data_IF_922122818631
#
_entry.id   IF_922122818631
#
_cell.length_a   1.000
_cell.length_b   1.000
_cell.length_c   1.000
_cell.angle_alpha   90.00
_cell.angle_beta   90.00
_cell.angle_gamma   90.00
#
_symmetry.space_group_name_H-M   'P 1'
#
loop_
_entity.id
_entity.type
_entity.pdbx_description
1 polymer ?
#
# COMPACT_ATOMS: atom_id res chain seq x y z
N UNK A 1 -3.77 -17.64 -3.17
CA UNK A 1 -3.96 -16.49 -4.07
C UNK A 1 -5.53 -15.79 -3.82
N UNK A 2 -5.63 -14.60 -3.82
CA UNK A 2 -6.79 -13.61 -4.27
C UNK A 2 -6.88 -13.57 -5.45
N UNK A 3 -8.14 -13.72 -6.11
CA UNK A 3 -8.53 -13.56 -7.08
C UNK A 3 -9.19 -12.48 -7.70
N UNK A 4 -9.85 -11.74 -6.40
CA UNK A 4 -10.46 -10.34 -6.81
C UNK A 4 -9.60 -9.10 -7.06
N UNK A 5 -8.28 -8.78 -6.84
CA UNK A 5 -7.41 -8.21 -7.05
C UNK A 5 -7.78 -7.05 -7.95
N UNK A 6 -7.86 -8.01 -9.34
CA UNK A 6 -7.91 -7.28 -10.93
C UNK A 6 -9.26 -6.35 -10.95
N UNK A 7 -10.45 -7.43 -10.06
CA UNK A 7 -11.87 -6.55 -10.24
C UNK A 7 -11.80 -5.41 -9.38
N UNK A 8 -10.69 -5.54 -8.31
CA UNK A 8 -10.56 -4.14 -6.98
C UNK A 8 -10.24 -2.84 -7.38
N UNK A 9 -9.00 -3.34 -8.60
CA UNK A 9 -7.96 -2.52 -8.25
C UNK A 9 -7.90 -2.16 -9.73
N UNK A 10 -7.33 -0.87 -9.81
CA UNK A 10 -6.31 -0.34 -11.46
C UNK A 10 -4.68 -0.64 -11.16
N UNK A 11 -3.99 -1.15 -11.99
CA UNK A 11 -2.50 -1.39 -11.71
C UNK A 11 -1.54 -0.54 -12.91
N UNK A 12 -1.27 0.09 -12.61
CA UNK A 12 -0.06 1.31 -14.07
C UNK A 12 1.33 1.14 -13.27
N UNK A 13 1.73 0.35 -14.38
CA UNK A 13 3.53 0.21 -14.66
C UNK A 13 4.27 1.84 -14.55
N UNK A 14 4.50 1.98 -13.62
CA UNK A 14 5.28 3.23 -13.80
C UNK A 14 6.43 3.43 -13.49
N UNK A 15 7.31 2.79 -13.21
CA UNK A 15 8.80 2.70 -13.77
C UNK A 15 9.28 1.27 -13.58
N UNK A 16 10.64 1.05 -14.12
CA UNK A 16 11.57 0.17 -13.70
C UNK A 16 12.73 0.69 -13.45
N UNK A 17 13.65 -0.05 -12.11
CA UNK A 17 14.53 0.28 -11.52
C UNK A 17 15.34 -0.66 -10.94
N UNK A 18 17.09 -0.38 -10.61
CA UNK A 18 17.59 -1.44 -10.10
C UNK A 18 17.56 -0.94 -9.08
N UNK A 19 17.23 -1.88 -7.47
CA UNK A 19 17.12 -1.86 -6.16
C UNK A 19 18.21 -3.03 -6.09
N UNK A 20 18.86 -2.92 -4.62
CA UNK A 20 19.80 -3.76 -4.20
C UNK A 20 20.19 -4.84 -5.07
N UNK A 21 20.80 -4.29 -6.17
CA UNK A 21 21.14 -5.59 -7.86
C UNK A 21 20.36 -6.38 -7.97
N UNK A 22 18.86 -5.66 -7.70
CA UNK A 22 17.84 -6.66 -8.21
C UNK A 22 17.18 -6.13 -9.22
N UNK A 23 16.52 -5.99 -10.68
CA UNK A 23 15.55 -5.29 -11.13
C UNK A 23 14.01 -5.51 -10.99
N UNK A 24 13.53 -4.38 -10.41
CA UNK A 24 12.20 -3.81 -9.72
C UNK A 24 11.62 -3.35 -10.58
N UNK A 25 10.18 -3.51 -10.38
CA UNK A 25 9.00 -2.36 -11.39
C UNK A 25 8.50 -1.90 -10.16
N UNK A 26 8.25 -0.22 -10.64
CA UNK A 26 7.10 0.36 -9.56
C UNK A 26 6.04 0.20 -10.00
N UNK A 27 4.34 -0.49 -9.35
CA UNK A 27 3.44 -0.42 -9.70
C UNK A 27 2.78 0.28 -8.74
N UNK A 28 2.18 1.34 -9.41
CA UNK A 28 0.65 2.10 -9.11
C UNK A 28 -0.21 1.29 -9.02
N UNK A 29 -0.75 1.62 -7.99
CA UNK A 29 -2.35 0.39 -7.59
C UNK A 29 -3.36 1.82 -7.17
N UNK A 30 -4.97 1.48 -7.75
CA UNK A 30 -5.59 3.00 -6.65
C UNK A 30 -7.02 1.83 -7.54
N UNK A 31 -8.39 1.57 -6.32
CA UNK A 31 -9.19 1.29 -6.37
C UNK A 31 -10.13 1.75 -8.23
N UNK A 32 -10.79 0.72 -8.46
CA UNK A 32 -11.60 0.93 -9.87
C UNK A 32 -12.85 1.70 -9.31
N UNK A 33 -13.49 1.24 -8.08
CA UNK A 33 -14.69 2.13 -7.81
C UNK A 33 -14.51 3.03 -6.59
N UNK A 34 -15.28 4.31 -6.40
CA UNK A 34 -15.34 5.16 -5.32
C UNK A 34 -16.10 4.16 -4.01
N UNK A 35 -15.77 4.28 -3.30
CA UNK A 35 -16.72 4.29 -1.80
C UNK A 35 -16.69 2.49 -1.02
N UNK A 36 -15.45 1.98 -1.96
CA UNK A 36 -15.22 0.23 -1.33
C UNK A 36 -13.88 0.88 -0.30
N UNK A 37 -13.80 -0.29 0.33
CA UNK A 37 -13.01 -0.41 1.24
C UNK A 37 -11.43 -0.93 1.05
N UNK A 38 -10.76 -0.25 -0.01
CA UNK A 38 -9.71 -0.03 -0.61
C UNK A 38 -8.24 0.96 -0.05
N UNK A 39 -7.50 0.34 -0.61
CA UNK A 39 -6.39 1.18 -0.36
C UNK A 39 -6.16 2.02 -2.14
N UNK A 40 -4.68 2.95 -1.83
CA UNK A 40 -4.11 2.94 -2.97
C UNK A 40 -2.73 3.37 -2.97
N UNK A 41 -2.07 3.19 -3.58
CA UNK A 41 -0.50 3.80 -3.60
C UNK A 41 0.08 3.02 -4.40
N UNK A 42 2.08 2.31 -4.01
CA UNK A 42 2.64 1.91 -5.40
C UNK A 42 3.16 0.98 -4.25
N UNK A 43 3.94 0.07 -5.22
CA UNK A 43 4.95 -1.31 -4.79
C UNK A 43 5.88 -0.98 -5.50
N UNK A 44 7.58 -1.70 -5.23
CA UNK A 44 8.55 -1.98 -5.77
C UNK A 44 8.35 -3.62 -5.91
N UNK A 45 8.72 -4.27 -6.83
CA UNK A 45 8.43 -5.98 -6.72
C UNK A 45 9.46 -6.11 -7.87
N UNK A 46 9.96 -7.31 -7.51
CA UNK A 46 11.14 -7.88 -7.91
C UNK A 46 10.74 -8.54 -9.43
N UNK A 47 11.53 -8.47 -10.32
CA UNK A 47 10.95 -8.77 -11.75
C UNK A 47 10.69 -10.77 -11.67
N UNK A 48 11.22 -11.26 -11.24
CA UNK A 48 11.70 -12.43 -11.16
C UNK A 48 11.24 -13.42 -10.05
N UNK A 49 10.84 -12.97 -8.97
CA UNK A 49 10.90 -13.38 -7.55
C UNK A 49 9.58 -12.87 -7.40
N UNK A 50 8.76 -11.94 -7.92
CA UNK A 50 7.53 -10.91 -7.16
C UNK A 50 7.93 -10.47 -6.09
N UNK A 51 8.91 -10.78 -5.44
CA UNK A 51 9.18 -10.20 -4.23
C UNK A 51 9.01 -8.87 -3.83
N UNK A 52 7.97 -8.08 -3.10
CA UNK A 52 7.48 -6.99 -2.74
C UNK A 52 8.85 -6.31 -1.74
N UNK A 53 9.47 -5.55 -2.11
CA UNK A 53 10.88 -4.29 -1.65
C UNK A 53 10.15 -3.57 -1.17
N UNK A 54 9.19 -2.68 -1.60
CA UNK A 54 8.76 -1.76 -0.61
C UNK A 54 7.24 -1.41 -0.65
N UNK A 55 6.09 -1.49 -0.21
CA UNK A 55 4.92 -0.73 -0.57
C UNK A 55 3.96 0.29 0.17
N UNK A 56 3.79 1.03 0.00
CA UNK A 56 3.01 2.55 0.17
C UNK A 56 1.12 2.08 0.00
N UNK A 57 0.69 2.33 1.24
CA UNK A 57 -0.64 1.93 1.55
C UNK A 57 -1.37 3.10 2.25
N UNK A 58 -2.25 3.46 1.39
CA UNK A 58 -2.98 4.70 1.80
C UNK A 58 -4.71 4.60 1.87
N UNK A 59 -5.40 4.19 2.92
CA UNK A 59 -7.20 3.90 3.21
C UNK A 59 -7.52 5.04 2.17
N UNK A 60 -8.30 5.03 1.16
CA UNK A 60 -9.19 5.94 0.65
C UNK A 60 -9.87 7.02 1.56
N UNK A 61 -9.95 8.19 1.78
CA UNK A 61 -10.86 8.97 2.18
C UNK A 61 -12.14 8.61 2.10
N UNK A 62 -13.42 8.10 1.50
CA UNK A 62 -14.27 7.76 1.23
C UNK A 62 -14.73 6.20 1.06
N UNK A 63 -13.78 5.19 1.85
CA UNK A 63 -14.14 4.25 2.90
C UNK A 63 -14.67 4.59 3.72
N UNK A 64 -16.12 3.83 4.32
CA UNK A 64 -16.47 4.32 5.48
C UNK A 64 -16.29 3.07 6.91
N UNK A 65 -15.06 3.67 6.83
CA UNK A 65 -14.78 3.36 8.30
C UNK A 65 -15.18 3.98 9.00
N UNK A 66 -15.46 3.79 10.19
CA UNK A 66 -15.80 4.51 11.85
C UNK A 66 -14.29 4.76 12.32
N UNK A 67 -14.49 5.54 12.59
CA UNK A 67 -13.82 6.56 13.67
C UNK A 67 -12.59 6.49 13.30
N UNK A 68 -11.71 6.83 12.28
CA UNK A 68 -10.76 6.57 11.17
C UNK A 68 -10.92 7.34 10.01
N UNK A 69 -10.33 8.55 9.91
CA UNK A 69 -10.03 9.78 9.30
C UNK A 69 -9.02 9.52 8.18
N UNK A 70 -7.82 8.94 8.60
CA UNK A 70 -6.68 8.46 7.45
C UNK A 70 -6.14 7.52 8.02
N UNK A 71 -5.18 6.16 6.85
CA UNK A 71 -4.15 5.36 7.39
C UNK A 71 -3.32 5.84 6.31
N UNK A 72 -2.21 5.75 7.21
CA UNK A 72 -0.90 5.39 5.74
C UNK A 72 0.03 4.17 6.64
N UNK A 73 0.33 3.28 5.88
CA UNK A 73 1.34 2.22 6.18
C UNK A 73 2.36 2.60 4.82
N UNK A 74 3.80 2.64 5.38
CA UNK A 74 4.95 2.18 4.71
C UNK A 74 5.81 0.75 5.16
N UNK A 75 5.78 -0.18 4.49
CA UNK A 75 6.89 -1.21 4.53
C UNK A 75 7.94 -1.40 3.89
N UNK A 76 9.03 -1.80 3.70
CA UNK A 76 9.93 -2.23 3.38
C UNK A 76 10.30 -3.63 3.93
N UNK A 77 10.79 -4.37 2.69
CA UNK A 77 11.30 -5.84 3.23
C UNK A 77 12.47 -6.26 2.62
N UNK A 78 13.16 -6.98 3.24
CA UNK A 78 14.59 -7.36 2.73
C UNK A 78 14.11 -9.18 2.42
N UNK A 79 14.46 -9.57 0.81
CA UNK A 79 14.66 -10.77 0.28
C UNK A 79 15.49 -11.29 0.56
N UNK A 80 15.99 -12.15 1.72
CA UNK A 80 17.24 -12.87 2.00
C UNK A 80 17.68 -13.80 1.36
N UNK A 81 16.49 -14.80 0.63
CA UNK A 81 16.70 -15.64 -0.31
C UNK A 81 14.77 -16.04 -0.43
N UNK A 82 14.61 -16.93 -1.57
CA UNK A 82 13.54 -17.34 -2.46
C UNK A 82 11.81 -17.56 -1.25
N UNK A 83 12.37 -17.78 0.22
CA UNK A 83 11.07 -17.91 0.74
C UNK A 83 11.44 -17.20 2.24
N UNK A 84 12.20 -16.08 2.48
CA UNK A 84 12.75 -15.81 3.50
C UNK A 84 12.24 -14.44 3.41
N UNK A 85 11.36 -13.26 3.47
CA UNK A 85 11.23 -11.88 3.58
C UNK A 85 11.19 -11.20 5.21
N UNK A 86 12.16 -10.21 5.30
CA UNK A 86 11.97 -9.82 6.64
C UNK A 86 11.71 -8.12 6.22
N UNK A 87 10.40 -7.70 7.59
CA UNK A 87 10.30 -6.46 7.31
C UNK A 87 11.44 -6.25 7.84
N UNK A 88 12.21 -5.04 7.25
CA UNK A 88 13.07 -4.21 7.57
C UNK A 88 12.88 -2.85 8.02
N UNK A 89 11.93 -2.53 7.22
CA UNK A 89 10.87 -1.37 8.38
C UNK A 89 9.42 -1.16 8.29
N UNK A 90 8.25 -1.09 8.95
CA UNK A 90 7.22 -0.45 9.15
C UNK A 90 6.98 0.38 10.21
N UNK A 91 6.25 1.32 8.91
CA UNK A 91 5.78 2.57 9.32
C UNK A 91 4.28 2.96 9.22
N UNK A 92 3.57 3.04 10.63
CA UNK A 92 2.07 3.15 10.33
C UNK A 92 1.66 4.61 11.27
N UNK A 93 0.82 5.53 10.74
CA UNK A 93 0.35 6.29 10.42
C UNK A 93 -1.35 6.67 10.71
N UNK A 94 -2.11 6.26 11.89
CA UNK A 94 -3.64 6.42 12.08
C UNK A 94 -4.11 7.71 12.50
N UNK A 95 -5.08 8.38 11.98
CA UNK A 95 -6.09 9.61 12.61
C UNK A 95 -7.55 8.95 12.98
N UNK A 96 -7.62 8.81 14.35
CA UNK A 96 -8.33 8.60 14.66
C UNK A 96 -8.91 9.79 15.33
N UNK A 97 -10.41 10.37 14.99
CA UNK A 97 -11.46 10.81 15.38
C UNK A 97 -12.93 10.42 15.79
N UNK A 98 -12.94 10.77 17.42
CA UNK A 98 -14.90 10.04 17.49
C UNK A 98 -15.79 11.53 16.71
N UNK A 99 -15.14 12.36 15.75
CA UNK A 99 -16.22 13.49 14.95
C UNK A 99 -15.89 13.43 13.70
N UNK A 100 -16.91 13.38 12.81
CA UNK A 100 -16.47 13.32 11.66
C UNK A 100 -16.74 15.12 10.97
N UNK A 101 -16.54 15.88 11.58
CA UNK A 101 -16.32 17.55 11.60
C UNK A 101 -14.84 17.81 11.41
N UNK A 102 -14.48 18.15 9.94
CA UNK A 102 -12.83 18.54 9.66
C UNK A 102 -12.73 19.83 10.55
N UNK A 103 -13.40 20.42 11.43
CA UNK A 103 -12.61 21.01 13.04
C UNK A 103 -12.23 20.86 13.88
N UNK A 104 -12.56 19.56 14.30
CA UNK A 104 -11.98 18.27 15.64
C UNK A 104 -10.25 18.12 15.59
N UNK A 105 -9.34 19.12 15.78
CA UNK A 105 -7.94 18.68 16.02
C UNK A 105 -8.13 18.27 17.34
N UNK A 106 -7.54 16.79 17.35
CA UNK A 106 -7.45 15.55 18.18
C UNK A 106 -6.11 16.19 18.93
N UNK A 107 -6.37 15.32 20.34
CA UNK A 107 -5.55 15.07 21.44
C UNK A 107 -4.24 15.08 21.24
#
# INVERSE_FOLDING_TARGET
>A
LSKTGINTYNYVLADTAFIDNKMCFNIVYYPRRKNELTFKGDFWVADTTYAIKEINLQASKSANINWVKEIYIEQEFEVLNDSLFLVKRDYMMSDFAFNKKEKSRGV
#
